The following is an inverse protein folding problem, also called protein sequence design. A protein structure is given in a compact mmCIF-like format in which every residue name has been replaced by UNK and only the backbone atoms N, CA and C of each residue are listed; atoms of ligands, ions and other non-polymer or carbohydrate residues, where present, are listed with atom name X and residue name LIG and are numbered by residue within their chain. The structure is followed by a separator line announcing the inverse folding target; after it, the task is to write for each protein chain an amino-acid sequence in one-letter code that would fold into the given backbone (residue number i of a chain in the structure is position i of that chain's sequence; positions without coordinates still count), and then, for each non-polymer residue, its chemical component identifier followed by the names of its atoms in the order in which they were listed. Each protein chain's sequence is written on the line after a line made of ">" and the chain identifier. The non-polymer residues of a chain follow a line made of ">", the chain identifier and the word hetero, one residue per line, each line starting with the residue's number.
data_IF_650254384150
#
_entry.id   IF_650254384150
#
_cell.length_a   1.000
_cell.length_b   1.000
_cell.length_c   1.000
_cell.angle_alpha   90.00
_cell.angle_beta   90.00
_cell.angle_gamma   90.00
#
_symmetry.space_group_name_H-M   'P 1'
#
loop_
_entity.id
_entity.type
_entity.pdbx_description
1 polymer ?
#
# COMPACT_ATOMS: atom_id res chain seq x y z
N UNK A 1 -0.54 -11.81 20.30
CA UNK A 1 -1.27 -11.36 18.97
C UNK A 1 -0.44 -11.91 17.68
N UNK A 2 -0.97 -12.55 16.92
CA UNK A 2 -0.06 -13.14 15.74
C UNK A 2 -0.80 -11.97 14.81
N UNK A 3 -0.27 -11.68 13.80
CA UNK A 3 -0.52 -10.80 12.43
C UNK A 3 0.41 -11.56 11.10
N UNK A 4 -0.75 -11.98 10.50
CA UNK A 4 0.27 -12.58 9.15
C UNK A 4 -0.50 -12.26 8.01
N UNK A 5 0.32 -11.67 7.29
CA UNK A 5 -0.01 -11.13 5.82
C UNK A 5 0.45 -11.51 4.53
N UNK A 6 -0.01 -11.40 3.35
CA UNK A 6 0.54 -12.66 2.16
C UNK A 6 -0.09 -10.81 1.24
N UNK A 7 1.10 -10.60 0.09
CA UNK A 7 0.92 -10.02 -0.54
C UNK A 7 2.16 -10.07 -1.81
N UNK A 8 2.12 -8.56 -2.44
CA UNK A 8 3.57 -8.60 -3.02
C UNK A 8 4.35 -8.45 -2.43
N UNK A 9 5.88 -8.60 -2.22
CA UNK A 9 6.94 -7.87 -2.00
C UNK A 9 7.96 -7.68 -3.88
N UNK A 10 8.56 -6.56 -3.30
CA UNK A 10 9.67 -6.09 -4.92
C UNK A 10 10.63 -4.99 -4.21
N UNK A 11 11.87 -5.00 -5.50
CA UNK A 11 13.25 -4.37 -5.12
C UNK A 11 12.28 -2.95 -5.57
N UNK A 12 12.29 -1.85 -5.25
CA UNK A 12 12.07 -0.31 -5.57
C UNK A 12 13.42 0.50 -6.10
N UNK A 13 13.95 0.25 -7.16
CA UNK A 13 14.99 1.18 -7.46
C UNK A 13 14.83 2.63 -8.19
N UNK A 14 15.26 3.22 -7.48
CA UNK A 14 14.90 5.01 -7.04
C UNK A 14 15.73 5.42 -7.71
N UNK A 15 15.48 6.06 -8.92
CA UNK A 15 16.08 6.98 -10.01
C UNK A 15 15.95 8.78 -9.73
N UNK A 16 16.01 9.30 -8.65
CA UNK A 16 15.50 10.33 -8.40
C UNK A 16 15.99 12.16 -9.22
N UNK A 17 16.98 11.46 -9.93
CA UNK A 17 17.18 12.74 -11.12
C UNK A 17 17.25 12.35 -12.44
N UNK A 18 15.69 12.03 -13.01
CA UNK A 18 14.99 11.32 -14.23
C UNK A 18 14.96 13.13 -14.78
N UNK A 19 14.93 12.96 -16.24
CA UNK A 19 14.96 14.34 -17.14
C UNK A 19 13.87 13.97 -17.86
N UNK A 20 12.43 14.48 -17.56
CA UNK A 20 11.07 13.92 -18.71
C UNK A 20 11.21 15.07 -20.08
N UNK A 21 12.39 16.28 -19.78
CA UNK A 21 12.25 16.87 -21.29
C UNK A 21 13.60 15.71 -21.99
N UNK A 22 14.28 15.30 -21.55
CA UNK A 22 14.91 14.46 -22.17
C UNK A 22 14.29 13.96 -24.02
N UNK A 23 14.84 14.27 -24.64
CA UNK A 23 14.40 13.44 -25.93
C UNK A 23 14.12 11.79 -25.92
N UNK A 24 15.11 11.10 -24.87
CA UNK A 24 15.21 10.05 -25.15
C UNK A 24 13.43 9.21 -24.00
N UNK A 25 13.57 10.14 -23.03
CA UNK A 25 12.17 9.95 -21.92
C UNK A 25 10.96 10.09 -23.48
N UNK A 26 11.41 11.83 -24.07
CA UNK A 26 9.47 12.25 -25.17
C UNK A 26 9.21 10.73 -25.49
N UNK A 27 10.43 10.31 -25.97
CA UNK A 27 10.49 9.41 -27.20
C UNK A 27 9.85 7.61 -26.65
N UNK A 28 9.63 8.03 -25.34
CA UNK A 28 8.96 6.49 -24.97
C UNK A 28 7.08 6.81 -23.78
N UNK A 29 7.21 8.54 -24.00
CA UNK A 29 5.91 8.60 -23.17
C UNK A 29 4.95 8.15 -24.40
N UNK A 30 3.73 7.62 -23.31
CA UNK A 30 2.43 7.17 -24.01
C UNK A 30 1.71 8.23 -25.02
N UNK A 31 1.19 7.67 -26.08
CA UNK A 31 0.65 8.42 -26.82
C UNK A 31 -0.99 8.49 -27.05
N UNK A 32 -0.84 7.10 -26.87
CA UNK A 32 -2.80 6.54 -26.65
C UNK A 32 -2.97 5.87 -25.38
N UNK A 33 -4.00 5.70 -24.61
CA UNK A 33 -4.16 5.03 -23.92
C UNK A 33 -4.32 2.99 -24.36
N UNK A 34 -3.32 2.79 -23.47
CA UNK A 34 -2.85 1.22 -23.54
C UNK A 34 -2.02 1.23 -24.41
N UNK A 35 -1.06 2.09 -24.80
CA UNK A 35 0.16 1.61 -26.09
C UNK A 35 1.58 0.88 -25.65
N UNK A 36 1.38 0.84 -24.12
CA UNK A 36 2.51 0.56 -23.62
C UNK A 36 3.69 1.62 -23.23
N UNK A 37 3.69 2.50 -23.63
CA UNK A 37 4.56 3.82 -23.20
C UNK A 37 4.86 4.93 -21.57
N UNK A 38 5.04 5.12 -21.21
CA UNK A 38 5.44 5.73 -20.02
C UNK A 38 4.78 6.96 -19.85
N UNK A 39 3.95 6.60 -18.75
CA UNK A 39 2.94 7.28 -18.22
C UNK A 39 3.40 8.28 -17.09
N UNK A 40 3.62 9.68 -17.34
CA UNK A 40 3.97 10.84 -16.11
C UNK A 40 2.73 10.61 -15.14
N UNK A 41 3.47 10.06 -13.69
CA UNK A 41 2.40 10.40 -12.71
C UNK A 41 1.86 8.41 -12.90
N UNK A 42 2.22 7.76 -13.82
CA UNK A 42 1.47 6.41 -13.81
C UNK A 42 2.39 5.37 -14.08
N UNK A 43 2.20 4.09 -13.91
CA UNK A 43 2.67 3.04 -13.94
C UNK A 43 3.02 2.64 -15.62
N UNK A 44 3.56 1.79 -16.14
CA UNK A 44 3.54 0.96 -17.29
C UNK A 44 4.06 -0.50 -16.68
N UNK A 45 4.45 -1.96 -17.08
CA UNK A 45 5.00 -2.85 -17.13
C UNK A 45 5.90 -2.93 -18.23
N UNK A 46 7.14 -3.39 -17.57
CA UNK A 46 8.76 -3.62 -18.89
C UNK A 46 8.29 -4.29 -20.00
N UNK A 47 7.30 -5.38 -19.98
CA UNK A 47 7.05 -5.89 -21.23
C UNK A 47 6.16 -5.37 -22.14
N UNK A 48 5.28 -4.38 -21.56
CA UNK A 48 4.64 -3.46 -22.65
C UNK A 48 5.75 -2.25 -22.81
N UNK A 49 6.32 -1.96 -22.33
CA UNK A 49 7.25 -0.76 -22.86
C UNK A 49 8.33 -1.30 -23.73
N UNK A 50 9.15 -2.70 -23.20
CA UNK A 50 9.58 -2.97 -24.50
C UNK A 50 9.47 -3.47 -25.36
N UNK A 51 7.91 -3.58 -25.82
CA UNK A 51 6.91 -3.85 -27.43
C UNK A 51 6.72 -2.29 -27.65
N UNK A 52 6.46 -1.45 -27.13
CA UNK A 52 6.42 -0.09 -27.44
C UNK A 52 7.29 0.74 -27.88
N UNK A 53 8.72 0.34 -27.30
CA UNK A 53 10.13 0.91 -27.70
C UNK A 53 10.72 -0.17 -28.51
N UNK A 54 10.42 -1.02 -28.69
CA UNK A 54 10.91 -2.04 -30.01
C UNK A 54 12.43 -2.58 -29.42
N UNK A 55 12.77 -1.90 -27.85
CA UNK A 55 14.17 -2.55 -27.36
C UNK A 55 14.05 -3.09 -26.60
N UNK A 56 14.85 -4.23 -26.04
CA UNK A 56 14.97 -4.78 -24.74
C UNK A 56 15.04 -4.02 -23.43
N UNK A 57 14.26 -4.25 -21.90
CA UNK A 57 14.23 -3.05 -21.54
C UNK A 57 15.17 -2.58 -20.69
N UNK A 58 16.72 -3.87 -20.45
CA UNK A 58 18.04 -3.38 -20.28
C UNK A 58 18.22 -2.65 -20.59
N UNK A 59 18.38 -2.35 -21.88
CA UNK A 59 18.60 -0.74 -22.85
C UNK A 59 18.00 0.09 -22.68
N UNK A 60 16.87 -0.14 -22.19
CA UNK A 60 15.94 1.22 -21.61
C UNK A 60 15.91 1.35 -20.89
N UNK A 61 16.49 1.03 -19.74
CA UNK A 61 16.72 1.36 -18.29
C UNK A 61 18.01 2.39 -18.53
N UNK A 62 18.95 1.40 -19.36
CA UNK A 62 20.13 2.22 -19.04
C UNK A 62 20.08 3.34 -19.81
N UNK A 63 19.08 3.42 -21.01
CA UNK A 63 19.60 4.77 -21.44
C UNK A 63 18.60 5.88 -20.33
N UNK A 64 17.01 5.26 -20.06
CA UNK A 64 16.73 6.71 -18.96
C UNK A 64 17.27 6.71 -17.80
N UNK A 65 17.84 5.92 -17.02
CA UNK A 65 19.34 6.65 -16.01
C UNK A 65 20.17 6.90 -16.86
N UNK A 66 20.57 7.29 -17.61
CA UNK A 66 22.16 7.84 -18.00
C UNK A 66 22.95 6.88 -17.48
N UNK A 67 23.21 5.97 -17.06
CA UNK A 67 23.90 4.72 -16.49
C UNK A 67 24.36 5.15 -15.17
N UNK A 68 22.88 5.99 -14.62
CA UNK A 68 23.24 6.34 -12.82
C UNK A 68 22.91 4.93 -12.16
N UNK A 69 22.99 5.07 -10.85
CA UNK A 69 23.32 3.74 -10.03
C UNK A 69 21.72 4.30 -8.57
N UNK A 70 20.47 3.55 -9.14
CA UNK A 70 19.66 3.70 -8.32
C UNK A 70 20.05 3.28 -6.56
N UNK A 71 19.03 4.22 -5.70
CA UNK A 71 19.00 3.92 -4.36
C UNK A 71 18.12 2.91 -4.56
N UNK A 72 18.06 1.83 -3.65
CA UNK A 72 17.28 0.89 -3.16
C UNK A 72 16.32 0.62 -2.13
N UNK A 73 15.01 0.21 -2.75
CA UNK A 73 14.14 -0.22 -1.24
C UNK A 73 13.45 -1.37 -1.16
N UNK A 74 13.17 -1.87 -0.31
CA UNK A 74 11.92 -2.61 -0.46
C UNK A 74 10.48 -2.12 -0.69
N UNK A 75 9.62 -2.36 -1.32
CA UNK A 75 7.93 -2.37 -1.65
C UNK A 75 7.44 -3.63 -1.64
N UNK A 76 5.89 -2.82 -1.51
CA UNK A 76 5.00 -4.13 -1.36
C UNK A 76 4.31 -4.04 -0.46
N UNK A 77 2.91 -3.71 -0.64
CA UNK A 77 1.89 -3.24 0.69
C UNK A 77 1.45 -3.75 1.73
N UNK A 78 1.30 -5.24 1.83
CA UNK A 78 1.20 -6.43 3.06
C UNK A 78 2.70 -6.16 3.37
N UNK A 79 4.07 -6.06 2.76
CA UNK A 79 5.27 -6.34 3.76
C UNK A 79 5.16 -4.86 4.36
N UNK A 80 5.23 -3.99 4.03
CA UNK A 80 5.76 -2.56 4.26
C UNK A 80 4.89 -2.10 5.63
N UNK A 81 3.53 -2.75 5.35
CA UNK A 81 2.91 -2.55 6.44
C UNK A 81 3.32 -3.66 7.84
N UNK A 82 2.89 -4.14 7.50
CA UNK A 82 3.96 -5.27 8.65
C UNK A 82 5.10 -5.10 9.60
N UNK A 83 5.72 -4.41 8.63
CA UNK A 83 7.08 -3.81 8.93
C UNK A 83 6.50 -2.49 9.83
N UNK A 84 6.03 -1.82 9.70
CA UNK A 84 5.99 -0.65 10.22
C UNK A 84 4.74 -1.37 11.24
N UNK A 85 3.86 -2.09 11.38
CA UNK A 85 3.42 -3.12 12.61
C UNK A 85 4.40 -3.20 13.77
N UNK A 86 5.86 -4.29 13.16
CA UNK A 86 6.84 -4.54 13.71
C UNK A 86 7.68 -3.39 14.58
N UNK A 87 7.82 -2.33 13.83
CA UNK A 87 8.56 -1.24 14.28
C UNK A 87 8.25 -0.50 15.77
N UNK A 88 6.66 -0.37 14.93
CA UNK A 88 6.12 0.79 15.85
C UNK A 88 5.83 -0.39 17.42
N UNK A 89 5.49 -1.34 17.18
CA UNK A 89 4.72 -2.05 18.20
C UNK A 89 5.97 -3.38 18.79
N UNK A 90 6.95 -2.81 18.58
CA UNK A 90 8.25 -3.51 19.09
C UNK A 90 8.28 -4.20 20.23
N UNK A 91 7.94 -3.42 21.25
CA UNK A 91 7.75 -3.38 23.05
C UNK A 91 6.44 -4.64 23.54
N UNK A 92 5.77 -4.82 22.07
CA UNK A 92 4.20 -5.42 22.72
C UNK A 92 4.35 -6.75 22.08
N UNK A 93 3.93 -7.32 23.19
CA UNK A 93 3.59 -8.75 22.52
C UNK A 93 2.82 -9.59 21.58
N UNK A 94 3.72 -9.06 19.96
CA UNK A 94 2.94 -8.87 18.41
C UNK A 94 3.93 -9.66 17.83
N UNK A 95 3.36 -10.88 17.69
CA UNK A 95 4.38 -10.98 15.98
C UNK A 95 4.27 -11.20 14.91
N UNK A 96 4.21 -10.68 13.62
CA UNK A 96 4.19 -10.65 12.57
C UNK A 96 4.82 -11.79 11.24
N UNK A 97 3.98 -12.05 10.51
CA UNK A 97 4.34 -13.46 9.87
C UNK A 97 3.69 -12.88 8.23
N UNK A 98 4.84 -13.03 7.53
CA UNK A 98 4.45 -12.74 6.31
C UNK A 98 5.00 -14.17 4.99
N UNK A 99 4.30 -14.15 4.31
CA UNK A 99 4.38 -14.90 2.74
C UNK A 99 4.13 -13.97 1.63
N UNK A 100 5.25 -14.55 0.76
CA UNK A 100 5.40 -13.51 -0.76
C UNK A 100 5.80 -14.63 -1.60
N UNK A 101 6.45 -14.16 -2.87
CA UNK A 101 7.15 -15.06 -4.22
C UNK A 101 8.12 -14.30 -4.13
N UNK A 102 9.59 -14.49 -5.02
CA UNK A 102 10.33 -13.84 -5.33
C UNK A 102 11.43 -15.03 -6.06
N UNK A 103 12.06 -14.15 -6.93
CA UNK A 103 12.86 -15.39 -7.63
C UNK A 103 14.42 -15.99 -6.61
N UNK A 104 14.90 -16.35 -7.93
CA UNK A 104 16.21 -17.04 -7.10
C UNK A 104 17.68 -16.14 -7.35
N UNK A 105 17.58 -15.15 -7.41
CA UNK A 105 18.45 -14.15 -8.30
C UNK A 105 19.16 -13.37 -7.10
N UNK A 106 19.30 -11.96 -7.53
CA UNK A 106 20.66 -10.85 -6.28
C UNK A 106 18.91 -10.03 -6.00
N UNK A 107 17.93 -9.73 -6.02
CA UNK A 107 16.90 -8.81 -5.40
C UNK A 107 15.99 -9.86 -5.02
N UNK A 108 15.93 -11.14 -4.55
CA UNK A 108 15.62 -11.89 -3.67
C UNK A 108 16.07 -11.96 -2.83
N UNK A 109 17.39 -12.12 -2.78
CA UNK A 109 18.36 -12.03 -1.60
C UNK A 109 18.77 -10.74 -1.03
N UNK A 110 18.02 -9.57 -1.43
CA UNK A 110 18.30 -8.51 -1.11
C UNK A 110 16.84 -7.96 -0.87
N UNK A 111 15.98 -8.70 -0.75
CA UNK A 111 14.10 -8.62 -0.40
C UNK A 111 14.77 -9.32 1.61
N UNK A 112 15.05 -10.80 1.28
CA UNK A 112 15.61 -11.55 2.41
C UNK A 112 16.18 -10.42 3.30
N UNK A 113 17.16 -9.84 2.88
CA UNK A 113 18.23 -9.00 3.55
C UNK A 113 17.72 -8.10 4.21
N UNK A 114 17.33 -6.92 3.94
CA UNK A 114 16.00 -5.68 4.24
C UNK A 114 14.81 -6.25 5.51
N UNK A 115 14.53 -7.58 4.95
CA UNK A 115 13.24 -7.92 6.19
C UNK A 115 14.00 -8.52 7.44
N UNK A 116 15.26 -9.12 6.71
CA UNK A 116 16.17 -9.63 8.38
C UNK A 116 16.35 -8.49 8.88
N UNK A 117 16.60 -7.62 8.99
CA UNK A 117 16.63 -6.38 9.53
C UNK A 117 15.76 -5.89 10.72
N UNK A 118 14.15 -6.44 10.64
CA UNK A 118 13.13 -6.08 11.34
C UNK A 118 12.79 -7.41 11.82
N UNK A 119 11.96 -7.48 12.90
CA UNK A 119 10.91 -8.58 13.71
C UNK A 119 10.23 -9.24 12.96
N UNK A 120 9.52 -9.01 11.73
CA UNK A 120 9.03 -9.70 10.78
C UNK A 120 9.08 -11.10 10.31
N UNK A 121 8.79 -11.92 11.20
CA UNK A 121 8.89 -13.41 10.35
C UNK A 121 8.51 -13.87 8.71
N UNK A 122 9.39 -13.64 7.63
CA UNK A 122 9.23 -14.29 6.48
C UNK A 122 9.40 -14.85 6.02
N UNK A 123 8.83 -15.76 5.14
CA UNK A 123 8.84 -16.97 4.36
C UNK A 123 8.67 -16.42 2.78
N UNK A 124 8.58 -17.33 1.95
CA UNK A 124 9.02 -17.31 0.19
C UNK A 124 8.50 -18.28 -0.13
N UNK A 125 7.80 -18.31 -1.42
CA UNK A 125 8.08 -18.87 -2.30
C UNK A 125 9.19 -18.59 -3.55
N UNK A 126 10.37 -19.52 -3.72
CA UNK A 126 11.09 -18.91 -4.99
C UNK A 126 10.80 -20.22 -5.79
N UNK A 127 11.28 -18.91 -6.86
CA UNK A 127 11.26 -19.73 -8.30
C UNK A 127 12.73 -19.43 -8.99
N UNK A 128 13.41 -20.20 -9.58
CA UNK A 128 14.16 -19.99 -10.55
C UNK A 128 13.83 -20.15 -12.02
N UNK A 129 12.92 -20.08 -12.26
CA UNK A 129 12.59 -19.71 -13.92
C UNK A 129 11.80 -17.84 -13.80
N UNK A 130 11.56 -17.44 -13.03
CA UNK A 130 10.94 -15.78 -13.26
C UNK A 130 11.97 -14.78 -11.94
N UNK A 131 12.33 -13.74 -12.34
CA UNK A 131 13.05 -12.46 -11.72
C UNK A 131 12.09 -12.50 -10.69
N UNK A 132 12.78 -11.99 -9.86
CA UNK A 132 11.97 -11.00 -8.84
C UNK A 132 10.91 -10.38 -8.91
N UNK A 133 10.32 -9.80 -8.38
CA UNK A 133 9.27 -8.29 -9.11
C UNK A 133 10.07 -7.28 -8.45
N UNK A 134 9.67 -6.49 -9.74
CA UNK A 134 11.15 -4.70 -9.60
C UNK A 134 10.09 -3.79 -9.71
N UNK A 135 10.30 -2.64 -9.08
CA UNK A 135 9.67 -1.55 -9.70
C UNK A 135 10.63 -0.51 -9.83
N UNK A 136 11.24 0.30 -11.06
CA UNK A 136 11.72 1.07 -11.60
C UNK A 136 10.75 2.52 -11.67
N UNK A 137 11.46 3.54 -10.46
CA UNK A 137 10.71 4.69 -9.94
C UNK A 137 11.71 5.59 -10.72
N UNK A 138 10.97 6.12 -11.82
CA UNK A 138 12.26 7.37 -12.46
C UNK A 138 11.37 8.76 -11.56
N UNK A 139 11.94 9.38 -11.09
CA UNK A 139 11.51 11.13 -10.83
C UNK A 139 12.18 11.80 -11.34
N UNK A 140 11.53 13.12 -11.49
CA UNK A 140 11.86 13.85 -12.16
C UNK A 140 11.50 15.66 -10.86
N UNK A 141 12.08 15.93 -10.30
CA UNK A 141 12.29 17.11 -9.41
C UNK A 141 11.47 18.41 -10.16
N UNK A 142 12.04 18.26 -11.61
CA UNK A 142 11.67 19.85 -12.05
C UNK A 142 10.13 19.60 -12.86
N UNK A 143 9.95 18.38 -12.77
CA UNK A 143 8.69 18.30 -13.34
C UNK A 143 7.35 19.08 -12.71
N UNK A 144 5.95 19.41 -13.42
CA UNK A 144 4.93 20.08 -13.11
C UNK A 144 5.69 21.64 -12.44
N UNK A 145 6.32 22.23 -12.96
CA UNK A 145 6.65 23.60 -12.54
C UNK A 145 7.48 23.40 -11.14
N UNK A 146 8.53 22.67 -11.21
CA UNK A 146 9.07 22.21 -10.01
C UNK A 146 8.24 21.32 -8.67
N UNK A 147 6.95 21.20 -8.81
CA UNK A 147 7.03 20.28 -8.00
C UNK A 147 7.61 18.66 -7.61
N UNK A 148 7.62 18.45 -8.71
CA UNK A 148 8.32 16.88 -8.74
C UNK A 148 7.17 15.68 -9.79
N UNK A 149 7.39 15.10 -10.44
CA UNK A 149 6.52 14.19 -11.12
C UNK A 149 7.42 12.86 -10.78
N UNK A 150 6.83 11.48 -10.78
CA UNK A 150 7.25 10.43 -11.07
C UNK A 150 6.30 9.07 -12.21
N UNK A 151 7.35 8.57 -12.61
CA UNK A 151 6.85 7.33 -13.85
C UNK A 151 7.03 5.88 -13.12
N UNK A 152 6.79 4.92 -13.39
CA UNK A 152 6.93 3.72 -12.76
C UNK A 152 6.65 2.90 -13.87
N UNK A 153 8.03 1.98 -14.00
CA UNK A 153 8.15 0.34 -14.72
C UNK A 153 8.05 -0.22 -14.12
N UNK A 154 7.04 -1.38 -13.63
CA UNK A 154 6.91 -2.58 -13.17
C UNK A 154 7.36 -3.48 -13.70
N UNK A 155 8.49 -4.79 -13.12
CA UNK A 155 8.55 -5.98 -13.47
C UNK A 155 7.57 -7.06 -12.69
N UNK A 156 6.66 -7.77 -13.76
CA UNK A 156 6.08 -8.52 -12.72
C UNK A 156 6.79 -10.01 -11.75
N UNK A 157 7.68 -10.52 -12.79
CA UNK A 157 8.72 -11.27 -12.73
C UNK A 157 7.68 -12.87 -11.64
N UNK A 158 8.32 -13.33 -10.98
CA UNK A 158 7.68 -14.24 -10.10
C UNK A 158 6.09 -14.07 -9.46
N UNK A 159 5.77 -12.72 -8.71
CA UNK A 159 4.97 -12.18 -8.47
C UNK A 159 3.54 -12.78 -9.45
N UNK A 160 3.39 -13.31 -10.70
CA UNK A 160 2.64 -13.86 -11.47
C UNK A 160 2.69 -15.28 -11.22
N UNK A 161 2.79 -15.78 -10.69
CA UNK A 161 3.02 -17.18 -10.14
C UNK A 161 2.44 -17.79 -9.03
N UNK A 162 2.10 -16.44 -8.04
CA UNK A 162 1.91 -17.11 -6.51
C UNK A 162 0.21 -17.28 -6.86
N UNK A 163 -0.24 -18.17 -6.43
CA UNK A 163 -1.22 -19.02 -6.08
C UNK A 163 -1.95 -19.29 -4.88
N UNK A 164 -3.87 -19.23 -4.41
CA UNK A 164 -3.41 -19.67 -2.80
C UNK A 164 -3.05 -20.86 -1.99
N UNK A 165 -2.91 -21.66 -3.35
CA UNK A 165 -2.36 -22.97 -3.20
C UNK A 165 -0.95 -23.25 -2.04
N UNK A 166 -0.02 -22.18 -2.75
CA UNK A 166 1.51 -22.09 -2.27
C UNK A 166 1.61 -21.47 -0.83
N UNK A 167 0.04 -21.00 -0.13
CA UNK A 167 0.20 -20.24 0.96
C UNK A 167 0.14 -21.47 2.36
N UNK A 168 0.97 -21.44 2.82
CA UNK A 168 0.71 -22.35 4.57
C UNK A 168 -0.80 -22.08 5.01
N UNK A 169 -0.73 -23.18 5.66
CA UNK A 169 -2.11 -23.41 6.04
C UNK A 169 -1.66 -22.82 7.58
N UNK A 170 -0.71 -23.10 7.87
CA UNK A 170 -0.23 -22.14 10.03
C UNK A 170 -0.45 -20.44 9.76
N UNK A 171 -0.37 -19.78 8.32
CA UNK A 171 -0.09 -18.54 8.01
C UNK A 171 -1.86 -17.64 8.42
N UNK A 172 -3.25 -18.82 8.19
CA UNK A 172 -4.47 -18.70 8.84
C UNK A 172 -4.19 -18.44 10.19
N UNK A 173 -3.84 -19.20 10.95
CA UNK A 173 -3.83 -19.38 12.25
C UNK A 173 -3.11 -18.38 12.82
N UNK A 174 -4.00 -16.61 13.26
CA UNK A 174 -3.41 -15.88 12.92
C UNK A 174 -4.82 -15.26 14.00
N UNK A 175 -4.48 -13.72 14.35
CA UNK A 175 -5.49 -12.80 14.87
C UNK A 175 -5.99 -11.85 13.68
N UNK A 176 -5.21 -11.44 13.11
CA UNK A 176 -4.81 -10.48 12.35
C UNK A 176 -4.78 -11.12 10.59
N UNK A 177 -5.51 -11.75 9.62
CA UNK A 177 -5.42 -11.92 8.31
C UNK A 177 -5.15 -10.77 7.43
N UNK A 178 -3.76 -10.03 6.91
CA UNK A 178 -3.98 -9.07 5.84
C UNK A 178 -3.65 -9.57 4.59
N UNK A 179 -4.25 -9.08 3.54
CA UNK A 179 -3.90 -9.24 1.95
C UNK A 179 -3.58 -7.86 1.98
N UNK A 180 -2.47 -7.55 0.98
CA UNK A 180 -1.76 -5.56 0.40
C UNK A 180 -1.51 -6.18 -0.50
N UNK A 181 -2.01 -5.33 -2.13
CA UNK A 181 -1.38 -5.13 -2.89
C UNK A 181 -1.72 -6.18 -4.03
N UNK A 182 -2.70 -7.17 -3.52
CA UNK A 182 -2.96 -8.25 -4.63
C UNK A 182 -3.05 -7.90 -6.33
N UNK A 183 -3.68 -6.88 -6.45
CA UNK A 183 -3.08 -6.70 -8.15
C UNK A 183 -2.13 -6.92 -8.88
N UNK A 184 -0.51 -6.81 -7.92
CA UNK A 184 0.25 -7.37 -8.29
C UNK A 184 0.86 -8.36 -8.73
N UNK A 185 -0.27 -9.53 -7.80
CA UNK A 185 -0.37 -10.48 -7.89
C UNK A 185 -1.35 -11.45 -8.79
N UNK A 186 -1.38 -11.39 -9.75
CA UNK A 186 -3.04 -11.66 -10.60
C UNK A 186 -3.67 -12.78 -10.47
N UNK A 187 -2.76 -14.40 -10.26
CA UNK A 187 -3.27 -15.10 -9.93
C UNK A 187 -3.94 -15.76 -8.51
N UNK A 188 -3.43 -14.81 -7.95
CA UNK A 188 -3.87 -15.03 -6.46
C UNK A 188 -5.26 -14.42 -6.10
N UNK A 189 -4.80 -12.69 -7.22
CA UNK A 189 -5.95 -12.09 -6.94
C UNK A 189 -7.34 -12.40 -7.52
N UNK A 190 -7.27 -13.25 -8.28
CA UNK A 190 -8.61 -13.57 -9.08
C UNK A 190 -8.92 -15.18 -7.51
N UNK A 191 -8.42 -15.40 -6.80
CA UNK A 191 -8.86 -16.19 -5.50
C UNK A 191 -8.91 -15.93 -4.43
N UNK A 192 -9.06 -14.21 -4.54
CA UNK A 192 -9.40 -13.48 -3.16
C UNK A 192 -10.10 -14.26 -2.09
N UNK A 193 -11.09 -14.35 -2.26
CA UNK A 193 -12.72 -15.41 -2.30
C UNK A 193 -12.20 -16.24 -0.84
N UNK A 194 -11.32 -17.17 -1.49
CA UNK A 194 -11.23 -18.88 -1.44
C UNK A 194 -9.96 -18.21 -0.02
N UNK A 195 -9.36 -17.12 -0.18
CA UNK A 195 -7.91 -17.06 0.76
C UNK A 195 -8.65 -16.46 1.79
N UNK A 196 -9.73 -15.01 1.78
CA UNK A 196 -10.46 -14.75 3.08
C UNK A 196 -11.51 -15.50 3.85
N UNK A 197 -12.37 -16.86 2.54
CA UNK A 197 -12.63 -17.79 3.50
C UNK A 197 -11.84 -18.77 4.43
N UNK A 198 -10.77 -18.92 3.68
CA UNK A 198 -9.71 -19.51 4.52
C UNK A 198 -9.13 -19.33 6.15
N UNK A 199 -9.15 -17.87 6.31
CA UNK A 199 -8.76 -16.55 7.11
C UNK A 199 -10.35 -16.56 7.83
N UNK A 200 -11.11 -16.47 7.58
CA UNK A 200 -12.80 -16.09 8.40
C UNK A 200 -12.70 -17.74 9.08
N UNK A 201 -12.92 -18.70 8.15
CA UNK A 201 -12.55 -20.41 8.85
C UNK A 201 -11.72 -20.36 10.19
N UNK A 202 -10.61 -19.51 10.08
CA UNK A 202 -9.95 -20.16 11.55
C UNK A 202 -9.94 -19.06 12.40
N UNK A 203 -10.90 -18.14 11.97
CA UNK A 203 -11.14 -17.24 13.76
C UNK A 203 -10.42 -15.65 12.97
N UNK A 204 -9.78 -15.60 12.19
CA UNK A 204 -8.83 -14.24 11.78
C UNK A 204 -10.01 -13.23 11.31
N UNK A 205 -9.94 -11.89 12.00
CA UNK A 205 -10.08 -10.89 11.14
C UNK A 205 -9.60 -10.31 9.92
N UNK A 206 -10.20 -10.13 9.04
CA UNK A 206 -9.54 -9.96 7.69
C UNK A 206 -9.35 -8.15 7.45
N UNK A 207 -8.36 -8.14 6.54
CA UNK A 207 -7.86 -6.99 6.87
C UNK A 207 -7.29 -6.89 5.11
N UNK A 208 -8.22 -5.79 3.94
CA UNK A 208 -7.82 -5.88 2.53
C UNK A 208 -7.17 -4.41 2.09
N UNK A 209 -5.84 -4.34 2.01
CA UNK A 209 -5.49 -3.15 1.68
C UNK A 209 -5.32 -3.31 0.06
N UNK A 210 -5.81 -2.34 -0.79
CA UNK A 210 -5.83 -2.24 -2.34
C UNK A 210 -4.61 -1.81 -2.92
N UNK A 211 -4.38 -2.56 -4.28
CA UNK A 211 -3.41 -1.24 -5.29
C UNK A 211 -4.12 -1.13 -5.85
N UNK A 212 -3.72 0.13 -7.00
CA UNK A 212 -4.63 0.27 -8.22
C UNK A 212 -3.86 -0.65 -9.53
N UNK A 213 -5.26 -1.16 -10.14
CA UNK A 213 -5.06 -2.38 -11.11
C UNK A 213 -4.54 -1.94 -11.95
N UNK A 214 -2.93 -1.87 -12.39
CA UNK A 214 -2.71 -1.61 -13.70
C UNK A 214 -3.21 -2.58 -14.80
N UNK A 215 -3.54 -3.90 -14.79
CA UNK A 215 -3.64 -4.85 -15.45
C UNK A 215 -4.80 -4.75 -15.88
N UNK A 216 -6.10 -4.33 -15.03
CA UNK A 216 -7.53 -4.27 -15.30
C UNK A 216 -7.46 -3.03 -16.34
N UNK A 217 -7.04 -2.18 -15.37
CA UNK A 217 -7.53 -0.33 -16.03
C UNK A 217 -6.77 -0.59 -17.41
N UNK A 218 -5.47 -1.38 -17.87
CA UNK A 218 -5.27 -1.15 -19.31
C UNK A 218 -5.91 -1.85 -19.99
N UNK A 219 -6.98 -3.29 -19.78
CA UNK A 219 -7.95 -4.23 -20.55
C UNK A 219 -9.11 -3.31 -20.65
N UNK A 220 -9.22 -2.21 -19.76
CA UNK A 220 -10.95 -1.56 -19.62
C UNK A 220 -10.47 -0.15 -18.77
N UNK A 221 -9.79 0.60 -19.56
CA UNK A 221 -9.46 1.89 -19.11
C UNK A 221 -10.82 2.57 -18.61
N UNK A 222 -10.79 3.61 -17.21
CA UNK A 222 -11.93 3.72 -16.15
C UNK A 222 -12.84 2.97 -16.35
N UNK A 223 -12.89 1.87 -16.90
CA UNK A 223 -13.54 0.70 -16.18
C UNK A 223 -13.86 0.16 -14.51
N UNK A 224 -15.11 -0.64 -14.41
CA UNK A 224 -14.92 -0.98 -13.37
C UNK A 224 -14.11 -2.56 -13.37
N UNK A 225 -12.89 -2.60 -12.22
CA UNK A 225 -12.44 -3.68 -11.47
C UNK A 225 -12.92 -4.80 -11.45
N UNK A 226 -12.41 -6.19 -11.76
CA UNK A 226 -13.02 -7.40 -11.55
C UNK A 226 -12.76 -7.54 -9.92
N UNK A 227 -13.74 -7.60 -8.96
CA UNK A 227 -13.48 -7.82 -7.68
C UNK A 227 -14.85 -8.64 -7.28
N UNK A 228 -14.26 -10.18 -6.73
CA UNK A 228 -15.77 -10.73 -6.37
C UNK A 228 -16.51 -10.57 -5.05
N UNK A 229 -17.91 -10.21 -5.42
CA UNK A 229 -18.60 -9.76 -4.96
C UNK A 229 -18.69 -10.17 -3.22
N UNK A 230 -18.87 -11.99 -2.92
CA UNK A 230 -18.48 -12.17 -1.91
C UNK A 230 -17.06 -12.11 -1.02
N UNK A 231 -16.26 -11.52 -1.52
CA UNK A 231 -14.98 -10.97 -0.82
C UNK A 231 -15.13 -10.15 -0.58
N UNK A 232 -16.06 -8.90 -0.88
CA UNK A 232 -16.46 -7.99 0.02
C UNK A 232 -17.02 -8.33 1.21
N UNK A 233 -17.91 -8.78 1.54
CA UNK A 233 -18.52 -9.60 2.78
C UNK A 233 -17.31 -10.34 3.23
N UNK A 234 -16.87 -11.23 3.23
CA UNK A 234 -15.25 -11.37 4.23
C UNK A 234 -14.51 -10.64 4.40
N UNK A 235 -14.51 -9.39 4.13
CA UNK A 235 -13.65 -8.08 4.22
C UNK A 235 -13.54 -7.52 5.47
N UNK A 236 -13.11 -7.81 7.11
CA UNK A 236 -13.92 -7.31 7.90
C UNK A 236 -13.68 -5.53 7.46
N UNK A 237 -12.60 -5.08 7.43
CA UNK A 237 -11.53 -3.53 6.93
C UNK A 237 -11.28 -4.08 5.45
N UNK A 238 -12.04 -3.09 4.87
CA UNK A 238 -11.29 -2.52 3.93
C UNK A 238 -10.68 -0.90 3.44
N UNK A 239 -9.41 -1.25 2.73
CA UNK A 239 -8.65 -0.11 3.10
C UNK A 239 -8.26 0.37 1.46
N UNK A 240 -8.20 1.73 0.57
CA UNK A 240 -7.85 2.06 -0.89
C UNK A 240 -8.31 3.78 -0.69
N UNK A 241 -8.03 3.34 -2.06
CA UNK A 241 -7.20 5.28 -2.07
C UNK A 241 -8.70 5.51 -3.19
N UNK A 242 -8.83 7.02 -3.17
CA UNK A 242 -10.17 7.16 -4.02
C UNK A 242 -10.48 6.50 -5.00
N UNK A 243 -9.08 6.68 -5.73
CA UNK A 243 -8.87 6.18 -7.34
C UNK A 243 -9.68 4.45 -7.38
N UNK A 244 -8.85 3.89 -6.53
CA UNK A 244 -9.51 2.16 -6.50
C UNK A 244 -10.49 1.86 -6.08
N UNK A 245 -11.27 2.86 -4.97
CA UNK A 245 -12.71 2.83 -4.69
C UNK A 245 -13.54 3.04 -5.92
N UNK A 246 -13.07 4.18 -6.37
CA UNK A 246 -13.98 4.59 -8.15
C UNK A 246 -14.11 3.50 -8.52
N UNK A 247 -12.72 2.65 -9.17
CA UNK A 247 -12.60 1.70 -10.43
C UNK A 247 -13.73 0.40 -9.57
N UNK A 248 -13.20 0.23 -8.58
CA UNK A 248 -13.88 -1.09 -7.87
C UNK A 248 -15.38 -1.17 -7.92
N UNK A 249 -15.64 0.45 -7.51
CA UNK A 249 -17.39 0.14 -7.90
C UNK A 249 -17.52 0.22 -9.01
N UNK A 250 -17.13 0.86 -9.75
CA UNK A 250 -17.55 1.65 -11.13
C UNK A 250 -18.49 2.68 -11.52
N UNK A 251 -17.85 3.93 -10.27
CA UNK A 251 -18.49 4.95 -9.67
C UNK A 251 -17.64 5.95 -10.44
N UNK A 252 -18.18 7.38 -10.30
CA UNK A 252 -17.29 8.60 -11.05
C UNK A 252 -16.38 9.10 -9.66
N UNK A 253 -17.13 9.43 -8.15
CA UNK A 253 -16.59 9.78 -6.89
C UNK A 253 -16.88 9.42 -5.94
N UNK A 254 -16.29 9.57 -5.16
CA UNK A 254 -15.78 8.95 -4.14
C UNK A 254 -17.30 8.76 -2.90
N UNK A 255 -17.76 9.02 -3.11
CA UNK A 255 -19.36 9.43 -2.40
C UNK A 255 -20.30 8.29 -2.99
N UNK A 256 -20.09 8.42 -3.98
CA UNK A 256 -21.39 7.19 -5.06
C UNK A 256 -20.12 5.48 -4.67
N UNK A 257 -18.82 5.74 -4.75
CA UNK A 257 -18.25 4.43 -4.41
C UNK A 257 -18.14 3.98 -2.63
N UNK A 258 -18.10 5.02 -1.95
CA UNK A 258 -18.77 4.71 -0.62
C UNK A 258 -20.44 4.14 -0.68
N UNK A 259 -21.33 4.66 -0.83
CA UNK A 259 -22.78 3.86 -1.06
C UNK A 259 -22.46 2.66 -1.49
N UNK A 260 -21.61 2.30 -2.58
CA UNK A 260 -21.79 1.15 -3.23
C UNK A 260 -21.08 0.44 -2.00
N UNK A 261 -19.99 0.40 -1.58
CA UNK A 261 -19.15 -0.55 -0.95
C UNK A 261 -20.59 -1.12 0.12
N UNK A 262 -21.12 -0.31 0.66
CA UNK A 262 -22.37 -0.32 1.92
C UNK A 262 -23.30 -0.82 0.89
N UNK A 263 -23.65 -0.75 0.11
CA UNK A 263 -24.50 -1.48 -0.97
C UNK A 263 -24.40 -3.10 -0.66
N UNK A 264 -23.00 -3.47 -1.68
CA UNK A 264 -22.36 -4.57 -1.92
C UNK A 264 -22.10 -5.30 -0.94
N UNK A 265 -21.92 -4.94 0.54
CA UNK A 265 -22.21 -5.57 2.21
C UNK A 265 -20.54 -5.31 2.50
N UNK A 266 -19.66 -4.63 2.12
CA UNK A 266 -18.49 -4.42 3.11
C UNK A 266 -18.68 -4.14 4.61
N UNK A 267 -18.45 -4.52 5.47
CA UNK A 267 -18.56 -4.31 6.86
C UNK A 267 -18.05 -3.00 7.48
N UNK A 268 -16.81 -2.53 6.82
CA UNK A 268 -16.32 -1.38 7.50
C UNK A 268 -15.22 -0.88 6.33
N UNK A 269 -15.36 0.16 5.81
CA UNK A 269 -13.93 0.84 5.07
C UNK A 269 -12.98 1.82 5.59
N UNK A 270 -11.99 2.42 4.49
CA UNK A 270 -11.55 3.73 4.94
C UNK A 270 -11.02 3.90 3.55
N UNK A 271 -11.50 4.92 3.12
CA UNK A 271 -10.92 5.70 1.42
C UNK A 271 -9.80 6.87 1.63
N UNK A 272 -8.76 6.90 1.43
CA UNK A 272 -7.65 7.75 1.43
C UNK A 272 -7.51 8.70 0.25
N UNK A 273 -7.34 9.93 -0.06
CA UNK A 273 -8.03 10.67 -1.03
C UNK A 273 -6.51 11.81 -1.15
N UNK A 274 -5.07 11.30 -0.94
CA UNK A 274 -3.75 12.07 -0.49
C UNK A 274 -3.48 12.69 0.32
N UNK A 275 -3.96 14.23 -0.16
CA UNK A 275 -3.68 15.46 1.42
C UNK A 275 -5.17 15.89 1.99
N UNK A 276 -5.86 15.19 1.13
CA UNK A 276 -7.56 15.71 1.08
C UNK A 276 -8.01 14.54 2.32
N UNK A 277 -9.60 14.64 2.75
CA UNK A 277 -9.93 14.04 3.87
C UNK A 277 -10.07 12.85 3.62
N UNK A 278 -10.28 12.07 4.50
CA UNK A 278 -10.36 10.78 4.95
C UNK A 278 -11.65 10.21 4.97
N UNK A 279 -11.99 9.13 4.06
CA UNK A 279 -13.30 8.43 4.22
C UNK A 279 -13.42 7.73 5.01
N UNK A 280 -14.47 7.42 6.11
CA UNK A 280 -14.14 6.09 6.41
C UNK A 280 -15.92 5.80 7.01
N UNK A 281 -16.32 4.33 7.27
CA UNK A 281 -17.48 4.37 7.56
C UNK A 281 -17.65 2.49 8.00
N UNK A 282 -18.87 2.40 9.12
CA UNK A 282 -18.82 1.03 9.65
C UNK A 282 -20.01 0.53 10.16
N UNK A 283 -20.64 -0.69 9.55
CA UNK A 283 -22.12 -0.74 9.37
C UNK A 283 -22.28 -1.53 11.20
N UNK A 284 -23.33 -1.44 11.31
CA UNK A 284 -23.68 -2.08 13.04
C UNK A 284 -23.29 -3.86 13.14
N UNK A 285 -23.47 -4.36 12.37
CA UNK A 285 -22.40 -5.93 12.34
C UNK A 285 -21.23 -6.27 11.83
N UNK A 286 -20.11 -5.04 11.76
CA UNK A 286 -19.26 -5.05 11.79
C UNK A 286 -18.19 -4.76 13.00
N UNK A 287 -17.05 -4.91 12.97
CA UNK A 287 -16.17 -5.50 14.23
C UNK A 287 -15.81 -4.29 14.91
N UNK A 288 -16.29 -2.85 14.39
CA UNK A 288 -16.01 -1.66 14.88
C UNK A 288 -17.73 -1.30 15.34
N UNK A 289 -17.39 0.21 15.84
CA UNK A 289 -18.48 0.39 16.61
C UNK A 289 -19.45 1.21 15.10
N UNK A 290 -20.53 1.10 15.18
CA UNK A 290 -21.73 1.97 14.18
C UNK A 290 -21.11 3.14 14.14
N UNK A 291 -20.17 3.85 12.71
CA UNK A 291 -20.18 4.89 12.13
C UNK A 291 -20.43 5.26 11.01
N UNK A 292 -21.08 6.03 10.85
CA UNK A 292 -22.28 6.81 9.67
C UNK A 292 -20.36 7.40 8.85
N UNK A 293 -21.14 7.61 7.62
CA UNK A 293 -20.13 8.01 6.45
C UNK A 293 -19.72 9.42 6.81
N UNK A 294 -18.55 8.98 7.49
CA UNK A 294 -17.54 10.29 7.90
C UNK A 294 -16.61 10.70 7.38
N UNK A 295 -16.46 12.04 7.03
CA UNK A 295 -15.10 12.44 6.45
C UNK A 295 -14.38 12.97 8.06
N UNK A 296 -13.01 12.33 7.75
CA UNK A 296 -11.53 12.70 8.49
C UNK A 296 -10.85 13.62 8.36
N UNK A 297 -10.20 15.13 8.60
CA UNK A 297 -9.20 16.15 7.49
C UNK A 297 -7.99 15.22 8.02
N UNK A 298 -6.68 15.10 7.02
CA UNK A 298 -5.50 14.92 7.55
C UNK A 298 -5.08 15.40 8.37
N UNK A 299 -4.14 15.07 8.81
CA UNK A 299 -2.48 15.17 9.48
C UNK A 299 -2.12 16.43 9.56
N UNK A 300 -3.46 17.29 9.85
CA UNK A 300 -2.67 19.15 10.30
C UNK A 300 -0.83 19.52 10.49
N UNK A 301 -0.70 18.88 11.22
CA UNK A 301 0.77 18.79 12.41
C UNK A 301 2.20 18.71 10.86
N UNK A 302 1.74 17.01 10.14
CA UNK A 302 2.33 17.40 9.09
C UNK A 302 2.51 18.02 8.27
N UNK A 303 1.43 18.76 7.66
CA UNK A 303 1.11 19.57 7.00
C UNK A 303 2.04 20.79 7.38
N UNK A 304 1.69 21.46 8.50
CA UNK A 304 2.28 22.80 9.22
C UNK A 304 4.23 22.02 8.91
N UNK A 305 4.77 21.11 9.55
CA UNK A 305 6.41 21.01 9.23
C UNK A 305 6.34 20.95 7.40
N UNK A 306 5.61 20.24 6.97
CA UNK A 306 6.22 20.70 5.10
C UNK A 306 6.31 21.92 4.68
N UNK A 307 4.91 22.78 5.01
CA UNK A 307 5.23 23.98 4.82
C UNK A 307 6.43 25.25 5.63
N UNK A 308 6.24 24.78 6.48
CA UNK A 308 7.86 24.95 7.38
C UNK A 308 8.69 24.55 6.73
N UNK A 309 8.72 23.84 6.26
CA UNK A 309 10.17 23.26 5.47
C UNK A 309 9.91 22.54 4.42
N UNK A 310 9.92 23.00 3.26
CA UNK A 310 9.47 21.84 1.95
C UNK A 310 10.64 21.08 1.83
N UNK A 311 11.58 21.20 2.50
CA UNK A 311 12.99 19.84 1.41
C UNK A 311 12.65 18.83 2.94
N UNK A 312 11.42 18.39 4.02
CA UNK A 312 11.22 17.44 4.52
C UNK A 312 10.29 16.48 3.45
N UNK A 313 9.77 16.91 2.41
CA UNK A 313 9.20 16.30 1.67
C UNK A 313 10.27 15.29 1.02
N UNK A 314 10.12 13.81 1.61
CA UNK A 314 11.30 13.41 0.63
C UNK A 314 10.99 12.54 -0.18
N UNK A 315 9.64 12.14 0.04
CA UNK A 315 9.14 10.90 -0.89
C UNK A 315 7.45 10.90 -0.55
N UNK A 316 6.43 10.53 -1.87
CA UNK A 316 5.16 9.59 -1.43
C UNK A 316 4.92 8.41 -1.19
N UNK A 317 6.32 7.50 -2.44
CA UNK A 317 6.20 5.95 -2.43
C UNK A 317 6.14 5.34 -0.94
N UNK A 318 5.00 4.69 -0.82
CA UNK A 318 4.91 3.96 0.31
C UNK A 318 3.78 4.32 1.38
N UNK A 319 3.19 5.83 1.19
CA UNK A 319 2.40 6.43 1.86
C UNK A 319 0.94 5.46 2.32
N UNK A 320 0.84 4.99 1.64
CA UNK A 320 -0.23 3.88 1.42
C UNK A 320 -0.40 2.84 2.39
N UNK A 321 1.05 2.44 1.75
CA UNK A 321 1.77 1.03 3.10
C UNK A 321 1.69 1.00 4.21
N UNK A 322 2.42 2.88 4.77
CA UNK A 322 2.44 2.86 6.04
C UNK A 322 1.19 3.09 6.42
N UNK A 323 0.32 4.01 5.75
CA UNK A 323 -1.35 4.14 6.72
C UNK A 323 -1.53 2.94 6.70
N UNK A 324 -2.17 2.13 6.22
CA UNK A 324 -2.45 0.18 6.12
C UNK A 324 -1.99 0.09 7.43
N UNK A 325 -0.50 0.00 7.74
CA UNK A 325 0.23 -0.28 8.88
C UNK A 325 -0.08 0.01 10.18
N UNK A 326 -0.32 1.83 10.19
CA UNK A 326 -1.28 2.41 11.40
C UNK A 326 -2.34 1.98 11.50
N UNK A 327 -3.28 1.61 10.41
CA UNK A 327 -4.17 0.87 10.80
C UNK A 327 -4.26 -0.54 11.44
N UNK A 328 -3.71 -0.81 11.30
CA UNK A 328 -3.45 -2.49 12.02
C UNK A 328 -2.48 -2.39 13.66
N UNK A 329 -1.74 -1.01 13.50
CA UNK A 329 -1.46 -0.77 14.77
C UNK A 329 -2.48 -0.86 15.73
N UNK A 330 -3.17 0.49 15.21
CA UNK A 330 -4.88 0.60 16.20
C UNK A 330 -5.50 -0.56 16.14
N UNK A 331 -5.88 -1.24 15.44
CA UNK A 331 -6.56 -2.01 15.85
C UNK A 331 -5.93 -3.48 16.59
N UNK A 332 -4.42 -3.74 15.93
CA UNK A 332 -3.78 -4.14 17.33
C UNK A 332 -3.92 -4.14 19.05
N UNK A 333 -3.72 -2.88 19.03
CA UNK A 333 -3.59 -2.24 20.39
C UNK A 333 -5.09 -2.56 20.68
N UNK A 334 -6.19 -1.94 20.73
CA UNK A 334 -7.11 -1.86 20.77
C UNK A 334 -7.67 -3.06 21.32
N UNK A 335 -7.77 -4.16 20.40
CA UNK A 335 -7.86 -6.12 20.63
C UNK A 335 -6.66 -6.03 21.68
N UNK A 336 -5.46 -5.51 22.18
CA UNK A 336 -4.40 -6.27 23.32
C UNK A 336 -5.48 -5.21 24.51
N UNK A 337 -5.91 -4.40 24.31
CA UNK A 337 -6.47 -3.55 25.92
C UNK A 337 -7.71 -4.20 25.87
N UNK A 338 -8.78 -4.38 24.89
CA UNK A 338 -9.94 -4.49 25.21
C UNK A 338 -10.03 -6.03 24.83
N UNK A 339 -10.97 -7.19 25.77
CA UNK A 339 -11.37 -8.28 25.44
C UNK A 339 -12.17 -8.96 24.74
N UNK A 340 -12.65 -7.92 24.75
CA UNK A 340 -14.95 -8.32 24.29
C UNK A 340 -15.39 -6.65 23.63
N UNK A 341 -14.72 -5.86 23.74
CA UNK A 341 -15.40 -4.72 22.88
C UNK A 341 -15.20 -4.67 20.95
N UNK A 342 -16.24 -3.48 20.67
CA UNK A 342 -16.30 -2.93 19.12
C UNK A 342 -14.81 -2.17 19.72
N UNK A 343 -14.35 -2.14 17.93
CA UNK A 343 -13.27 -1.12 17.42
C UNK A 343 -13.38 -0.18 17.50
N UNK A 344 -12.86 0.80 17.45
CA UNK A 344 -13.33 2.24 17.27
C UNK A 344 -12.18 2.51 15.81
N UNK A 345 -13.22 2.83 15.05
CA UNK A 345 -12.42 3.37 13.30
C UNK A 345 -11.82 4.80 13.07
N UNK A 346 -12.40 5.39 14.35
CA UNK A 346 -11.77 6.90 14.48
C UNK A 346 -10.13 6.97 14.61
N UNK A 347 -9.93 5.71 15.62
CA UNK A 347 -8.54 5.85 16.32
C UNK A 347 -7.68 5.22 15.04
N UNK A 348 -8.70 4.18 14.25
CA UNK A 348 -7.73 3.17 12.71
C UNK A 348 -7.57 4.52 12.24
N UNK A 349 -8.69 5.49 11.83
CA UNK A 349 -7.61 6.29 10.73
C UNK A 349 -6.77 7.36 11.37
N UNK A 350 -6.66 7.36 12.51
CA UNK A 350 -5.46 8.32 13.29
C UNK A 350 -4.74 8.30 12.69
N UNK A 351 -4.38 6.87 13.49
CA UNK A 351 -2.99 6.00 13.64
C UNK A 351 -2.52 5.63 12.55
N UNK A 352 -3.03 5.35 11.25
CA UNK A 352 -3.35 5.58 9.54
C UNK A 352 -2.71 6.58 9.12
N UNK A 353 -3.25 8.02 9.63
CA UNK A 353 -3.19 8.97 8.79
C UNK A 353 -2.14 9.71 9.41
N UNK A 354 -1.68 9.26 10.62
CA UNK A 354 -0.54 10.01 11.41
C UNK A 354 0.92 9.52 10.93
N UNK A 355 0.82 7.76 10.64
CA UNK A 355 1.73 6.85 9.80
C UNK A 355 2.31 7.04 8.27
N UNK A 356 1.20 7.38 7.56
CA UNK A 356 0.95 7.90 6.00
C UNK A 356 1.81 9.46 6.06
N UNK A 357 1.29 10.13 6.90
CA UNK A 357 1.93 11.47 7.09
C UNK A 357 3.57 11.35 7.48
N UNK A 358 3.68 10.78 8.61
CA UNK A 358 5.11 10.43 8.73
C UNK A 358 6.19 9.54 7.34
N UNK A 359 5.12 9.07 6.64
CA UNK A 359 6.22 8.38 5.69
C UNK A 359 6.38 9.05 4.45
N UNK A 360 6.02 10.54 4.31
CA UNK A 360 6.22 11.61 3.70
C UNK A 360 7.84 12.24 3.81
N UNK A 361 8.33 11.71 5.21
CA UNK A 361 9.74 12.26 5.56
C UNK A 361 10.80 11.41 5.39
N UNK A 362 10.42 9.72 4.92
CA UNK A 362 11.65 9.21 4.35
C UNK A 362 11.73 8.60 2.77
N UNK A 363 12.44 7.94 2.29
CA UNK A 363 12.86 7.65 1.10
C UNK A 363 12.21 6.38 0.90
N UNK A 364 11.17 5.90 -0.24
CA UNK A 364 10.67 4.88 0.04
C UNK A 364 9.64 4.62 0.80
N UNK A 365 8.91 3.04 0.91
CA UNK A 365 7.60 2.38 1.21
C UNK A 365 9.02 1.86 2.95
N UNK A 366 9.85 1.12 3.27
CA UNK A 366 10.39 1.02 4.54
C UNK A 366 11.46 1.57 4.77
N UNK A 367 10.75 2.39 6.34
CA UNK A 367 12.11 3.39 6.99
C UNK A 367 13.01 2.12 7.82
N UNK A 368 14.67 2.68 7.88
CA UNK A 368 15.28 1.98 8.21
C UNK A 368 15.49 2.63 9.46
N UNK A 369 15.37 1.59 10.61
CA UNK A 369 15.39 2.26 11.99
C UNK A 369 17.07 1.93 12.41
N UNK A 370 17.83 3.42 12.87
CA UNK A 370 18.96 3.39 13.43
C UNK A 370 19.52 2.67 14.49
N UNK A 371 18.25 2.54 15.26
CA UNK A 371 17.88 1.62 16.66
C UNK A 371 16.27 1.40 16.87
N UNK A 372 16.22 0.29 17.05
CA UNK A 372 14.72 -0.33 17.45
C UNK A 372 13.91 0.80 18.18
N UNK A 373 12.97 1.11 17.90
CA UNK A 373 11.51 1.88 18.33
C UNK A 373 11.83 3.24 18.08
N UNK A 374 12.45 3.36 17.32
CA UNK A 374 12.95 4.82 16.36
C UNK A 374 12.00 5.17 15.74
N UNK A 375 11.22 4.73 14.94
CA UNK A 375 10.04 4.81 14.05
C UNK A 375 8.95 5.03 14.89
N UNK A 376 8.90 4.67 16.11
CA UNK A 376 7.98 4.49 17.00
C UNK A 376 7.80 5.68 18.10
N UNK A 377 9.29 6.80 18.23
CA UNK A 377 9.47 7.90 18.88
C UNK A 377 9.03 9.03 17.77
N UNK A 378 9.68 8.43 16.48
CA UNK A 378 9.27 9.98 15.08
C UNK A 378 7.18 10.01 15.25
N UNK A 379 6.94 9.01 15.21
CA UNK A 379 5.55 8.65 15.33
C UNK A 379 4.82 9.33 15.85
N UNK A 380 5.03 9.22 17.38
CA UNK A 380 4.14 9.24 18.58
C UNK A 380 4.04 10.60 18.80
N UNK A 381 4.63 11.98 18.68
CA UNK A 381 4.42 13.23 18.78
C UNK A 381 3.51 13.34 17.58
N UNK A 382 3.55 13.08 16.42
CA UNK A 382 2.53 13.49 15.14
C UNK A 382 0.99 12.79 15.49
N UNK A 383 0.52 11.10 16.12
CA UNK A 383 -0.35 10.58 16.52
C UNK A 383 -0.69 11.53 17.91
N UNK A 384 -0.03 12.18 18.69
CA UNK A 384 -0.28 12.49 20.11
C UNK A 384 -0.91 14.53 19.17
N UNK A 385 -0.55 14.58 18.12
CA UNK A 385 -0.76 16.04 17.67
C UNK A 385 -2.60 16.08 16.71
N UNK A 386 -2.15 14.71 15.72
CA UNK A 386 -3.54 14.54 15.15
C UNK A 386 -4.91 14.22 16.06
N UNK A 387 -4.40 13.38 17.49
CA UNK A 387 -5.98 12.96 18.01
C UNK A 387 -5.81 13.80 18.53
N UNK A 388 -5.47 15.19 19.32
CA UNK A 388 -5.66 16.41 19.43
C UNK A 388 -6.75 17.58 18.57
N UNK A 389 -6.24 17.00 17.37
CA UNK A 389 -7.12 17.79 16.29
C UNK A 389 -8.53 17.33 15.94
N UNK A 390 -8.47 15.95 16.31
CA UNK A 390 -9.74 15.02 15.93
C UNK A 390 -10.47 15.65 17.27
N UNK A 391 -9.94 15.25 18.60
CA UNK A 391 -11.35 15.88 19.38
C UNK A 391 -11.97 17.16 19.36
N UNK A 392 -10.61 18.06 18.94
CA UNK A 392 -11.20 19.83 18.78
C UNK A 392 -12.00 19.39 17.18
N UNK A 393 -12.09 18.98 16.50
CA UNK A 393 -13.41 19.02 15.42
C UNK A 393 -14.60 18.14 15.92
N UNK A 394 -14.36 17.07 16.66
CA UNK A 394 -15.75 16.27 17.10
C UNK A 394 -16.35 17.86 17.96
N UNK A 395 -16.04 17.86 18.95
CA UNK A 395 -16.43 19.44 20.06
C UNK A 395 -17.16 20.72 19.27
N UNK A 396 -16.59 20.59 18.09
CA UNK A 396 -17.08 21.68 17.36
C UNK A 396 -18.33 21.38 16.14
N UNK A 397 -18.61 20.02 16.05
CA UNK A 397 -19.86 19.54 15.22
C UNK A 397 -20.57 19.14 15.85
N UNK A 398 -20.95 19.10 17.55
CA UNK A 398 -21.62 18.92 18.59
C UNK A 398 -22.40 20.09 19.03
N UNK A 399 -22.02 21.45 18.38
CA UNK A 399 -22.29 22.52 19.11
C UNK A 399 -23.30 23.75 17.83
#
# INVERSE_FOLDING_TARGET
>A
MKISAVGCCLIDYLYADCDYQDTEFQSLLSTNTGDGGLIQGGLVFAEDLEVFAGKPFSELIDTLSRGKHPATNLGGPAIISLIHVSQVMHNLPVSCSFFGIIGKDHDGTLIKEYIGKTDVEAAFLELGTHPTPTTYVLGDRHALGGKGERSFINVIGAAGELTSHEIPNELFNTDLFVLGGTALLPALHEELELLLTRAKRAGAMTIVGTIFDFKNEKKNPQGRWPYKKDAYKLTDLLVCDTQEAIRLSGTTDIESAAKWFIAAGVPAFIITHGSQDILAWASSDSLFHTTELTYYPVCKHVDDMLHADPSLLMDTTGCGDNFLGGVIVSITRQLLEKSDGLLDLQDAVLWGGASGGLALLFHGGLFHESSKGQKEQLLMPIVAAYKKQLDVAHDQSEK
#
